data_IF_216494990481
#
_entry.id   IF_216494990481
#
_cell.length_a   1.000
_cell.length_b   1.000
_cell.length_c   1.000
_cell.angle_alpha   90.00
_cell.angle_beta   90.00
_cell.angle_gamma   90.00
#
_symmetry.space_group_name_H-M   'P 1'
#
loop_
_entity.id
_entity.type
_entity.pdbx_description
1 polymer ?
#
# COMPACT_ATOMS: atom_id res chain seq x y z
N UNK A 1 -48.00 -11.42 -17.75
CA UNK A 1 -47.27 -9.69 -17.16
C UNK A 1 -45.83 -9.78 -17.61
N UNK A 2 -45.40 -8.90 -18.90
CA UNK A 2 -44.19 -8.68 -19.28
C UNK A 2 -43.72 -7.53 -18.60
N UNK A 3 -42.76 -8.07 -17.89
CA UNK A 3 -42.18 -7.10 -17.09
C UNK A 3 -41.33 -6.64 -18.07
N UNK A 4 -41.14 -4.99 -17.92
CA UNK A 4 -40.65 -4.22 -18.88
C UNK A 4 -39.34 -4.11 -19.45
N UNK A 5 -38.31 -4.95 -20.00
CA UNK A 5 -37.19 -5.03 -20.45
C UNK A 5 -36.79 -3.72 -20.00
N UNK A 6 -37.16 -2.45 -20.65
CA UNK A 6 -36.66 -1.11 -21.03
C UNK A 6 -36.78 -0.54 -19.42
N UNK A 7 -37.25 -0.74 -18.55
CA UNK A 7 -36.84 -0.31 -16.94
C UNK A 7 -35.66 -0.73 -15.92
N UNK A 8 -35.25 -2.41 -16.48
CA UNK A 8 -33.99 -3.09 -16.50
C UNK A 8 -32.91 -1.80 -16.68
N UNK A 9 -33.04 -1.72 -18.57
CA UNK A 9 -32.14 -1.04 -19.04
C UNK A 9 -31.96 0.61 -18.97
N UNK A 10 -32.62 1.59 -17.75
CA UNK A 10 -32.80 2.01 -17.05
C UNK A 10 -32.30 2.19 -15.97
N UNK A 11 -32.41 1.43 -15.07
CA UNK A 11 -31.78 0.97 -14.08
C UNK A 11 -29.97 0.75 -13.86
N UNK A 12 -29.85 0.50 -14.93
CA UNK A 12 -28.36 -0.08 -15.70
C UNK A 12 -27.46 1.29 -15.94
N UNK A 13 -28.35 1.95 -16.91
CA UNK A 13 -27.70 3.10 -17.32
C UNK A 13 -27.54 4.78 -16.77
N UNK A 14 -28.52 4.35 -15.32
CA UNK A 14 -28.22 5.51 -14.00
C UNK A 14 -27.41 4.59 -13.07
N UNK A 15 -27.04 3.98 -13.13
CA UNK A 15 -25.91 3.13 -12.37
C UNK A 15 -24.57 3.74 -12.75
N UNK A 16 -24.17 4.02 -14.05
CA UNK A 16 -23.11 4.53 -14.26
C UNK A 16 -22.53 5.52 -15.54
N UNK A 17 -22.72 6.64 -14.35
CA UNK A 17 -22.78 8.12 -15.56
C UNK A 17 -21.28 7.93 -15.82
N UNK A 18 -20.99 8.63 -16.90
CA UNK A 18 -19.51 8.35 -17.40
C UNK A 18 -18.48 9.06 -16.65
N UNK A 19 -19.10 10.22 -15.25
CA UNK A 19 -18.46 10.90 -14.60
C UNK A 19 -17.96 10.07 -13.58
N UNK A 20 -18.75 9.28 -12.94
CA UNK A 20 -18.34 8.59 -11.82
C UNK A 20 -17.47 7.37 -12.43
N UNK A 21 -17.29 6.99 -13.59
CA UNK A 21 -16.32 6.21 -13.85
C UNK A 21 -14.86 6.90 -13.86
N UNK A 22 -15.02 7.97 -14.48
CA UNK A 22 -13.79 8.65 -14.61
C UNK A 22 -12.98 9.35 -13.22
N UNK A 23 -13.95 9.26 -11.99
CA UNK A 23 -13.55 9.32 -10.85
C UNK A 23 -13.04 8.33 -10.33
N UNK A 24 -13.46 7.33 -10.32
CA UNK A 24 -12.82 5.77 -9.96
C UNK A 24 -11.72 5.40 -10.64
N UNK A 25 -11.59 5.52 -11.81
CA UNK A 25 -10.34 5.49 -12.35
C UNK A 25 -9.73 6.19 -12.38
N UNK A 26 -9.84 8.07 -12.44
CA UNK A 26 -8.73 8.71 -11.33
C UNK A 26 -8.27 8.50 -10.24
N UNK A 27 -9.17 8.28 -9.28
CA UNK A 27 -8.84 8.00 -7.70
C UNK A 27 -7.60 6.77 -7.86
N UNK A 28 -8.21 5.57 -8.40
CA UNK A 28 -7.30 4.49 -8.12
C UNK A 28 -5.79 4.91 -9.04
N UNK A 29 -5.86 5.09 -10.20
CA UNK A 29 -4.71 5.64 -10.84
C UNK A 29 -3.92 6.64 -9.70
N UNK A 30 -4.35 7.37 -9.50
CA UNK A 30 -3.68 8.45 -8.32
C UNK A 30 -2.88 7.52 -7.14
N UNK A 31 -3.76 6.70 -6.58
CA UNK A 31 -3.44 5.29 -5.61
C UNK A 31 -1.80 4.79 -5.92
N UNK A 32 -2.28 4.12 -7.35
CA UNK A 32 -1.27 3.64 -8.09
C UNK A 32 0.04 4.57 -8.11
N UNK A 33 -0.19 5.56 -8.41
CA UNK A 33 0.86 6.57 -8.90
C UNK A 33 1.54 7.07 -7.64
N UNK A 34 1.01 6.89 -6.45
CA UNK A 34 1.57 7.54 -5.11
C UNK A 34 2.06 6.37 -4.81
N UNK A 35 1.79 5.31 -4.86
CA UNK A 35 2.23 3.75 -4.57
C UNK A 35 3.74 3.84 -4.94
N UNK A 36 3.74 3.80 -6.51
CA UNK A 36 4.99 4.10 -6.95
C UNK A 36 5.92 4.85 -6.37
N UNK A 37 5.66 6.12 -6.37
CA UNK A 37 6.49 7.04 -6.18
C UNK A 37 7.16 6.58 -4.70
N UNK A 38 6.32 6.20 -3.75
CA UNK A 38 7.10 6.15 -2.37
C UNK A 38 8.29 5.02 -2.53
N UNK A 39 7.87 3.94 -3.34
CA UNK A 39 9.19 2.87 -3.90
C UNK A 39 10.13 3.45 -4.66
N UNK A 40 9.87 4.33 -5.47
CA UNK A 40 11.09 5.04 -5.87
C UNK A 40 11.96 5.52 -5.04
N UNK A 41 10.82 6.47 -4.72
CA UNK A 41 11.73 7.86 -3.36
C UNK A 41 12.56 6.86 -2.29
N UNK A 42 12.14 5.62 -1.53
CA UNK A 42 12.70 5.04 -0.49
C UNK A 42 13.98 4.15 -1.78
N UNK A 43 14.12 3.84 -3.06
CA UNK A 43 14.94 2.98 -3.57
C UNK A 43 15.96 4.28 -3.95
N UNK A 44 15.70 5.30 -4.11
CA UNK A 44 16.85 6.28 -4.72
C UNK A 44 17.34 7.02 -3.63
N UNK A 45 17.05 7.09 -2.41
CA UNK A 45 17.34 7.59 -1.15
C UNK A 45 17.98 6.94 0.17
N UNK A 46 17.93 4.86 -0.55
CA UNK A 46 19.07 4.59 0.22
C UNK A 46 20.05 5.06 0.57
N UNK A 47 21.21 5.40 -0.15
CA UNK A 47 22.14 5.82 0.22
C UNK A 47 22.34 6.86 1.05
N UNK A 48 21.71 7.53 1.15
CA UNK A 48 21.42 8.83 2.23
C UNK A 48 20.43 8.79 3.54
N UNK A 49 19.62 7.48 3.87
CA UNK A 49 18.91 6.83 4.56
C UNK A 49 18.91 5.73 5.45
N UNK A 50 20.09 5.33 4.57
CA UNK A 50 20.10 3.42 5.17
C UNK A 50 21.65 3.98 6.39
N UNK A 51 22.29 5.00 6.51
CA UNK A 51 22.88 5.11 7.39
C UNK A 51 22.17 6.12 8.64
N UNK A 52 20.97 6.52 8.31
CA UNK A 52 20.31 7.34 9.81
C UNK A 52 19.36 6.44 10.47
N UNK A 53 19.48 4.75 9.66
CA UNK A 53 18.70 3.85 10.63
C UNK A 53 19.40 2.70 11.22
N UNK A 54 20.75 2.78 10.40
CA UNK A 54 21.30 1.60 10.96
C UNK A 54 22.27 2.10 11.94
N UNK A 55 23.20 0.78 12.32
CA UNK A 55 24.58 1.42 13.29
C UNK A 55 25.25 1.84 12.55
N UNK A 56 26.22 2.58 13.08
CA UNK A 56 27.50 3.71 12.17
C UNK A 56 28.39 2.59 12.34
N UNK A 57 29.30 2.89 11.39
CA UNK A 57 30.25 2.30 11.62
C UNK A 57 30.66 1.20 10.15
N UNK A 58 29.19 0.59 9.68
CA UNK A 58 29.49 -0.06 8.59
C UNK A 58 28.59 0.18 7.80
N UNK A 59 28.82 1.04 6.63
CA UNK A 59 27.63 1.57 5.73
C UNK A 59 27.63 0.11 4.55
N UNK A 60 28.60 -0.48 4.46
CA UNK A 60 27.62 -1.16 3.47
C UNK A 60 27.00 -2.38 4.10
N UNK A 61 26.75 -2.60 5.23
CA UNK A 61 26.20 -3.14 6.46
C UNK A 61 24.63 -2.40 6.30
N UNK A 62 24.68 -1.09 6.41
CA UNK A 62 23.45 -0.30 6.29
C UNK A 62 22.81 0.18 5.02
N UNK A 63 23.57 -0.20 3.85
CA UNK A 63 22.92 -0.53 2.60
C UNK A 63 22.01 -1.56 2.06
N UNK A 64 22.59 -2.47 2.51
CA UNK A 64 22.40 -4.00 2.46
C UNK A 64 20.97 -4.10 3.22
N UNK A 65 21.10 -3.50 4.80
CA UNK A 65 20.01 -4.31 5.67
C UNK A 65 18.98 -3.12 5.36
N UNK A 66 19.07 -2.03 4.44
CA UNK A 66 17.58 -1.25 4.11
C UNK A 66 17.21 -1.78 3.17
N UNK A 67 17.93 -2.72 2.43
CA UNK A 67 17.51 -2.88 0.51
C UNK A 67 16.57 -4.37 1.09
N UNK A 68 16.93 -4.90 1.82
CA UNK A 68 16.52 -5.88 2.54
C UNK A 68 15.68 -6.08 3.10
N UNK A 69 14.73 -4.78 3.90
CA UNK A 69 14.04 -4.26 4.09
C UNK A 69 13.11 -3.80 3.37
N UNK A 70 13.38 -3.61 2.51
CA UNK A 70 12.76 -3.20 1.03
C UNK A 70 12.09 -4.24 0.44
N UNK A 71 13.44 -5.42 0.49
CA UNK A 71 12.85 -6.57 -0.63
C UNK A 71 11.59 -7.68 0.35
N UNK A 72 11.83 -7.66 2.11
CA UNK A 72 10.78 -8.03 3.00
C UNK A 72 9.15 -7.53 2.52
N UNK A 73 9.52 -5.91 1.98
CA UNK A 73 7.84 -5.46 1.74
C UNK A 73 7.36 -6.21 0.51
N UNK A 74 8.03 -6.36 -0.15
CA UNK A 74 7.80 -7.46 -2.07
C UNK A 74 7.42 -8.88 -1.62
N UNK A 75 8.16 -9.80 -0.74
CA UNK A 75 7.37 -10.68 -0.07
C UNK A 75 6.78 -11.07 0.36
N UNK A 76 6.46 -9.92 1.28
CA UNK A 76 5.30 -9.81 2.27
C UNK A 76 3.94 -9.41 1.50
N UNK A 77 3.81 -8.81 -0.05
CA UNK A 77 2.43 -8.76 -0.53
C UNK A 77 1.47 -10.12 -1.03
N UNK A 78 2.38 -10.81 -1.51
CA UNK A 78 1.42 -12.73 -1.62
C UNK A 78 0.08 -13.15 -0.46
N UNK A 79 0.87 -12.47 0.94
CA UNK A 79 -0.05 -12.76 2.17
C UNK A 79 -1.24 -11.23 2.70
N UNK A 80 -0.39 -10.65 2.01
CA UNK A 80 -1.20 -9.07 1.90
C UNK A 80 -2.75 -9.50 1.04
N UNK A 81 -2.27 -9.85 -0.26
CA UNK A 81 -3.22 -10.53 -1.11
C UNK A 81 -4.40 -11.49 -0.16
N UNK A 82 -3.62 -12.32 0.24
CA UNK A 82 -4.81 -13.80 1.32
C UNK A 82 -5.57 -13.05 2.05
N UNK A 83 -4.91 -12.65 2.90
CA UNK A 83 -5.57 -11.98 4.05
C UNK A 83 -6.69 -10.61 3.79
N UNK A 84 -6.40 -9.86 2.87
CA UNK A 84 -7.17 -8.51 2.68
C UNK A 84 -8.14 -9.35 1.58
N UNK A 85 -7.98 -9.81 0.94
CA UNK A 85 -8.61 -10.31 -0.25
C UNK A 85 -10.31 -11.09 0.94
N UNK A 86 -9.24 -12.20 1.45
CA UNK A 86 -10.96 -12.53 3.21
C UNK A 86 -11.55 -11.46 3.11
N UNK A 87 -10.65 -10.68 4.46
CA UNK A 87 -11.47 -9.22 4.54
C UNK A 87 -12.31 -8.24 3.46
N UNK A 88 -11.99 -8.13 2.35
CA UNK A 88 -12.68 -8.16 1.62
C UNK A 88 -14.19 -8.94 1.38
N UNK A 89 -14.30 -9.67 1.19
CA UNK A 89 -15.21 -10.71 0.62
C UNK A 89 -16.67 -11.03 2.11
N UNK A 90 -15.59 -10.69 2.94
CA UNK A 90 -16.45 -10.90 4.57
C UNK A 90 -17.20 -9.39 4.78
N UNK A 91 -16.53 -8.49 4.46
CA UNK A 91 -16.75 -7.09 5.46
C UNK A 91 -17.09 -6.29 4.05
N UNK A 92 -17.02 -6.36 2.87
CA UNK A 92 -17.16 -6.11 1.64
C UNK A 92 -15.56 -4.95 0.90
N UNK A 93 -15.64 -5.10 -0.17
CA UNK A 93 -14.21 -4.75 -0.55
C UNK A 93 -14.06 -3.15 -0.84
N UNK A 94 -14.99 -2.70 -0.70
CA UNK A 94 -14.49 -1.28 -0.52
C UNK A 94 -14.08 -0.73 0.56
N UNK A 95 -14.28 -1.54 1.72
CA UNK A 95 -14.58 -1.25 2.89
C UNK A 95 -12.73 -1.70 3.29
N UNK A 96 -12.69 -3.01 2.27
CA UNK A 96 -10.83 -3.66 2.69
C UNK A 96 -10.25 -2.43 1.95
N UNK A 97 -10.38 -1.67 0.49
CA UNK A 97 -9.84 -1.13 -0.08
C UNK A 97 -9.41 0.19 0.77
N UNK A 98 -10.45 0.96 1.48
CA UNK A 98 -10.08 2.19 2.21
C UNK A 98 -9.00 1.83 3.57
N UNK A 99 -9.22 0.65 4.03
CA UNK A 99 -8.60 0.01 5.28
C UNK A 99 -7.04 -0.27 4.58
N UNK A 100 -6.63 -0.70 3.84
CA UNK A 100 -5.60 -0.80 3.09
C UNK A 100 -5.13 0.68 2.86
N UNK A 101 -5.49 1.44 2.17
CA UNK A 101 -5.25 3.08 1.82
C UNK A 101 -4.67 3.27 3.11
N UNK A 102 -5.64 3.49 4.31
CA UNK A 102 -5.30 4.31 5.51
C UNK A 102 -3.96 3.85 6.06
N UNK A 103 -3.83 2.62 6.18
CA UNK A 103 -2.95 1.83 6.91
C UNK A 103 -1.48 2.27 5.73
N UNK A 104 -1.36 2.31 4.79
CA UNK A 104 -0.51 2.64 4.01
C UNK A 104 -0.21 4.38 3.71
N UNK A 105 -1.02 4.90 4.19
CA UNK A 105 -0.93 6.38 4.27
C UNK A 105 -0.66 6.92 6.15
N UNK A 106 -0.90 6.17 6.59
CA UNK A 106 -0.12 6.13 8.22
C UNK A 106 1.09 5.48 8.35
N UNK A 107 1.26 4.52 7.43
CA UNK A 107 2.96 3.75 7.66
C UNK A 107 3.78 5.09 6.83
N UNK A 108 3.61 5.14 5.95
CA UNK A 108 4.36 6.10 5.31
C UNK A 108 5.05 7.71 6.23
N UNK A 109 3.43 8.17 6.78
CA UNK A 109 3.87 9.36 7.95
C UNK A 109 4.59 8.55 9.34
N UNK A 110 4.98 7.44 9.56
CA UNK A 110 5.48 6.63 10.75
C UNK A 110 6.50 6.69 9.92
N UNK A 111 6.82 6.36 8.92
CA UNK A 111 8.32 6.42 8.49
C UNK A 111 9.43 7.91 8.69
N UNK A 112 8.39 8.75 7.89
CA UNK A 112 8.45 10.22 7.90
C UNK A 112 9.36 10.60 9.24
N UNK A 113 8.15 10.42 10.48
CA UNK A 113 8.24 10.58 12.18
C UNK A 113 9.51 9.83 12.60
N UNK A 114 9.44 8.72 11.65
CA UNK A 114 10.75 7.91 12.24
C UNK A 114 12.14 8.20 13.44
N UNK A 115 12.64 8.72 14.48
CA UNK A 115 13.40 9.03 14.90
C UNK A 115 14.96 8.03 14.26
N UNK A 116 15.86 8.90 14.60
CA UNK A 116 17.30 8.21 13.94
C UNK A 116 17.90 7.04 14.86
N UNK A 117 18.90 6.33 14.10
CA UNK A 117 19.14 4.99 15.32
C UNK A 117 20.35 5.98 16.31
N UNK A 118 20.33 7.07 16.07
CA UNK A 118 21.32 8.02 17.34
C UNK A 118 20.45 8.05 18.50
N UNK A 119 18.63 8.23 18.28
CA UNK A 119 18.17 8.46 19.12
C UNK A 119 17.73 7.39 20.06
N UNK A 120 17.07 6.38 19.26
CA UNK A 120 16.42 5.28 20.15
C UNK A 120 17.14 4.10 19.45
N UNK A 121 18.30 4.00 18.85
CA UNK A 121 19.09 2.41 18.87
C UNK A 121 18.26 1.74 17.89
N UNK A 122 18.54 0.21 18.19
CA UNK A 122 18.03 -0.22 17.32
C UNK A 122 17.06 -0.75 17.09
N UNK A 123 15.92 0.31 17.88
CA UNK A 123 14.41 0.22 17.43
C UNK A 123 14.16 0.96 16.34
N UNK A 124 15.21 1.74 15.64
CA UNK A 124 14.59 2.25 14.93
C UNK A 124 14.61 1.71 13.15
N UNK A 125 15.85 0.48 13.28
CA UNK A 125 15.93 -0.36 11.85
C UNK A 125 14.19 -1.37 12.44
N UNK A 126 14.18 -1.32 13.24
CA UNK A 126 13.04 -2.70 14.15
C UNK A 126 11.46 -1.96 13.56
N UNK A 127 11.17 -0.93 13.83
CA UNK A 127 10.20 -0.16 13.64
C UNK A 127 9.70 0.06 11.79
N UNK A 128 11.12 0.41 11.44
CA UNK A 128 11.43 0.56 9.85
C UNK A 128 10.79 -0.62 9.55
N UNK A 129 11.59 -2.19 9.54
CA UNK A 129 11.08 -3.42 9.22
C UNK A 129 9.71 -3.57 9.03
N UNK A 130 8.91 -3.06 10.48
CA UNK A 130 7.68 -3.43 10.92
C UNK A 130 6.86 -2.75 10.19
N UNK A 131 6.48 -1.54 10.09
CA UNK A 131 6.31 -0.61 8.98
C UNK A 131 6.74 -0.65 7.74
N UNK A 132 7.70 -1.52 7.24
CA UNK A 132 7.88 -1.93 5.91
C UNK A 132 6.45 -3.07 5.68
N UNK A 133 6.55 -4.03 6.09
CA UNK A 133 5.73 -5.76 6.49
C UNK A 133 4.32 -4.75 6.32
N UNK A 134 4.17 -3.81 7.03
CA UNK A 134 2.70 -3.25 6.67
C UNK A 134 2.64 -2.85 5.50
N UNK A 135 2.88 -1.91 5.11
CA UNK A 135 2.84 -1.54 3.62
C UNK A 135 2.84 -2.37 2.46
N UNK A 136 3.90 -3.37 2.97
CA UNK A 136 3.59 -4.65 1.78
C UNK A 136 2.56 -5.48 1.69
N UNK A 137 2.21 -5.67 3.41
CA UNK A 137 0.97 -6.45 3.30
C UNK A 137 -0.83 -5.55 3.01
N UNK A 138 -0.57 -4.45 3.03
CA UNK A 138 -1.32 -3.14 2.63
C UNK A 138 -1.60 -3.42 0.73
N UNK A 139 -0.92 -3.52 0.52
CA UNK A 139 -0.24 -3.31 -0.95
C UNK A 139 -1.52 -4.61 -1.55
N UNK A 140 -0.50 -5.75 -1.08
CA UNK A 140 -0.79 -6.90 -1.30
C UNK A 140 -2.85 -7.45 -1.62
N UNK A 141 -3.25 -6.42 -0.69
CA UNK A 141 -4.78 -6.45 -0.29
C UNK A 141 -5.62 -5.64 -1.38
N UNK A 142 -4.55 -4.88 -1.74
CA UNK A 142 -5.81 -3.69 -3.33
C UNK A 142 -5.29 -4.47 -4.40
N UNK A 143 -4.25 -5.35 -4.88
CA UNK A 143 -3.74 -6.36 -5.76
C UNK A 143 -5.24 -7.36 -6.07
N UNK A 144 -5.43 -7.81 -4.39
CA UNK A 144 -6.41 -8.88 -4.98
C UNK A 144 -7.85 -8.22 -5.31
N UNK A 145 -7.99 -7.07 -4.60
CA UNK A 145 -8.95 -6.36 -5.18
C UNK A 145 -9.33 -5.74 -6.35
N UNK A 146 -8.30 -5.75 -7.06
CA UNK A 146 -8.84 -4.94 -8.33
C UNK A 146 -8.31 -5.64 -9.33
N UNK A 147 -7.72 -7.35 -9.52
CA UNK A 147 -8.09 -8.25 -10.21
C UNK A 147 -9.41 -8.85 -10.16
N UNK A 148 -9.72 -8.49 -9.46
CA UNK A 148 -11.39 -9.25 -9.55
C UNK A 148 -13.32 -7.92 -9.99
N UNK A 149 -12.28 -7.28 -10.61
CA UNK A 149 -13.27 -5.91 -10.92
C UNK A 149 -12.72 -5.77 -12.87
#
# INVERSE_FOLDING_TARGET
MAENTNDLGAFYNEQVSKAKIWQVIGASSLGTVIEWYDFYIFGSLTATISPLFYPPGNDTFAYIAYLATFAIGFVVRPFGALFFGRIGDIVGRKYAFLVTLLIMGLATAIIGFLPTFETIGWAAPIILLLVRVLQGLALGGEYGGAAVY
#
